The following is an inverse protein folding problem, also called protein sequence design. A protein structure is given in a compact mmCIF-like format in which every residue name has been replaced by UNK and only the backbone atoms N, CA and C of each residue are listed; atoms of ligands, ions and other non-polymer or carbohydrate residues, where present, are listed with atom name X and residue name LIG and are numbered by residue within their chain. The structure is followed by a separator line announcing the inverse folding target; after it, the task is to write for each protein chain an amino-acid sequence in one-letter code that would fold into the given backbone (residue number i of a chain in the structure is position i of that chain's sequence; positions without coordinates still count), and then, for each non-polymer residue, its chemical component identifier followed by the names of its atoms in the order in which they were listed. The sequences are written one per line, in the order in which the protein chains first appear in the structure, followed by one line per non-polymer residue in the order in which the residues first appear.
data_IF_982626541044
#
_entry.id   IF_982626541044
#
_cell.length_a   1.000
_cell.length_b   1.000
_cell.length_c   1.000
_cell.angle_alpha   90.00
_cell.angle_beta   90.00
_cell.angle_gamma   90.00
#
_symmetry.space_group_name_H-M   'P 1'
#
loop_
_entity.id
_entity.type
_entity.pdbx_description
1 polymer ?
#
# COMPACT_ATOMS: atom_id res chain seq x y z
N UNK A 1 -16.76 15.48 -20.06
CA UNK A 1 -16.21 15.10 -18.80
C UNK A 1 -15.49 13.84 -18.63
N UNK A 2 -14.08 13.52 -18.99
CA UNK A 2 -13.34 12.51 -18.99
C UNK A 2 -13.32 11.49 -18.05
N UNK A 3 -13.95 10.41 -18.37
CA UNK A 3 -13.71 8.90 -17.40
C UNK A 3 -12.93 9.52 -16.49
N UNK A 4 -12.56 9.89 -15.02
CA UNK A 4 -11.17 10.09 -14.19
C UNK A 4 -11.45 9.27 -13.46
N UNK A 5 -12.11 7.67 -13.81
CA UNK A 5 -11.72 6.48 -13.02
C UNK A 5 -11.02 5.85 -13.55
N UNK A 6 -10.77 5.85 -15.22
CA UNK A 6 -9.68 5.44 -15.12
C UNK A 6 -7.83 5.41 -15.64
N UNK A 7 -8.08 6.86 -14.96
CA UNK A 7 -6.26 7.56 -14.66
C UNK A 7 -6.30 7.28 -13.31
N UNK A 8 -7.25 6.74 -12.26
CA UNK A 8 -6.86 6.22 -10.96
C UNK A 8 -6.56 4.90 -10.58
N UNK A 9 -6.83 4.20 -11.90
CA UNK A 9 -7.09 2.79 -11.31
C UNK A 9 -4.91 2.34 -10.81
N UNK A 10 -4.45 2.92 -11.80
CA UNK A 10 -2.66 3.15 -12.16
C UNK A 10 -2.24 3.29 -11.36
N UNK A 11 -2.80 4.83 -10.51
CA UNK A 11 -2.43 5.91 -9.17
C UNK A 11 -2.36 4.70 -7.78
N UNK A 12 -3.61 4.60 -7.68
CA UNK A 12 -4.35 3.54 -6.49
C UNK A 12 -3.46 2.09 -6.55
N UNK A 13 -3.29 1.57 -8.09
CA UNK A 13 -2.15 0.08 -8.09
C UNK A 13 -0.88 0.80 -7.26
N UNK A 14 -0.56 1.82 -7.21
CA UNK A 14 1.08 2.19 -7.40
C UNK A 14 1.38 2.58 -5.99
N UNK A 15 -0.33 2.60 -5.11
CA UNK A 15 0.04 3.49 -3.48
C UNK A 15 -0.51 2.15 -3.15
N UNK A 16 -1.02 0.51 -3.35
CA UNK A 16 -0.55 -0.56 -2.75
C UNK A 16 0.40 -1.09 -2.83
N UNK A 17 1.23 -0.72 -4.03
CA UNK A 17 2.79 -1.35 -3.67
C UNK A 17 3.35 -0.71 -3.03
N UNK A 18 3.32 0.62 -2.67
CA UNK A 18 3.89 1.54 -1.71
C UNK A 18 3.31 1.01 0.10
N UNK A 19 1.75 0.90 0.15
CA UNK A 19 1.76 0.13 1.39
C UNK A 19 2.30 -1.40 1.54
N UNK A 20 2.38 -1.92 0.43
CA UNK A 20 3.23 -3.31 0.86
C UNK A 20 4.68 -3.07 1.20
N UNK A 21 5.43 -2.44 0.66
CA UNK A 21 6.48 -1.87 0.93
C UNK A 21 6.64 -1.21 2.74
N UNK A 22 6.24 -0.32 2.64
CA UNK A 22 5.83 0.14 4.17
C UNK A 22 5.33 -1.25 5.74
N UNK A 23 4.68 -2.35 4.69
CA UNK A 23 4.37 -3.23 5.72
C UNK A 23 5.21 -4.12 5.72
N UNK A 24 6.19 -4.91 4.68
CA UNK A 24 7.39 -5.20 4.89
C UNK A 24 8.90 -5.02 5.76
N UNK A 25 8.78 -3.57 5.81
CA UNK A 25 9.76 -2.93 6.45
C UNK A 25 9.20 -2.62 7.96
N UNK A 26 7.87 -2.78 8.42
CA UNK A 26 7.43 -2.60 9.70
C UNK A 26 6.97 -3.68 10.08
N UNK A 27 6.82 -5.17 9.73
CA UNK A 27 6.60 -6.01 10.17
C UNK A 27 7.51 -7.26 9.57
N UNK A 28 8.89 -7.27 9.84
CA UNK A 28 9.79 -8.32 9.90
C UNK A 28 9.19 -9.53 9.82
N UNK A 29 9.06 -10.17 8.43
CA UNK A 29 8.27 -11.94 8.56
C UNK A 29 6.85 -11.58 7.26
N UNK A 30 6.29 -10.37 7.67
CA UNK A 30 5.47 -10.44 6.72
C UNK A 30 5.61 -10.89 5.04
N UNK A 31 4.87 -11.52 4.77
CA UNK A 31 4.64 -12.22 3.24
C UNK A 31 3.36 -11.28 2.40
N UNK A 32 4.15 -11.12 1.24
CA UNK A 32 2.65 -10.39 0.06
C UNK A 32 2.07 -11.70 -0.17
N UNK A 33 0.55 -11.37 -0.68
CA UNK A 33 -0.50 -11.86 -1.47
C UNK A 33 -0.97 -11.24 -2.19
N UNK A 34 -2.04 -10.83 -2.42
CA UNK A 34 -2.86 -10.23 -3.78
C UNK A 34 -3.17 -8.73 -3.41
N UNK A 35 -3.00 -7.74 -4.07
CA UNK A 35 -2.89 -6.08 -3.79
C UNK A 35 -3.17 -5.19 -5.19
N UNK A 36 -4.92 -5.70 -5.92
CA UNK A 36 -5.31 -5.23 -7.03
C UNK A 36 -5.71 -3.12 -6.18
N UNK A 37 -5.98 -2.62 -7.40
CA UNK A 37 -6.57 -1.50 -7.34
C UNK A 37 -8.26 -1.90 -7.43
N UNK A 38 -9.12 -1.19 -7.26
CA UNK A 38 -10.78 -0.79 -7.02
C UNK A 38 -10.77 0.40 -7.49
N UNK A 39 -12.28 -0.21 -7.79
CA UNK A 39 -13.41 1.59 -8.63
C UNK A 39 -13.05 2.68 -7.49
N UNK A 40 -13.14 2.13 -5.76
CA UNK A 40 -12.48 3.24 -4.96
C UNK A 40 -11.56 3.00 -4.10
N UNK A 41 -10.23 2.66 -4.50
CA UNK A 41 -9.07 2.48 -3.65
C UNK A 41 -8.45 1.23 -4.03
N UNK A 42 -8.00 0.86 -2.53
CA UNK A 42 -6.77 -0.80 -3.36
C UNK A 42 -7.20 -1.22 -2.10
N UNK A 43 -6.82 -2.38 -1.99
CA UNK A 43 -6.44 -3.61 -0.75
C UNK A 43 -5.48 -4.56 -0.97
N UNK A 44 -4.64 -4.99 -0.06
CA UNK A 44 -3.77 -6.06 0.17
C UNK A 44 -3.72 -6.77 0.81
N UNK A 45 -3.80 -8.17 0.30
CA UNK A 45 -3.74 -9.12 1.63
C UNK A 45 -1.92 -9.68 2.04
N UNK A 46 -2.21 -9.61 3.06
CA UNK A 46 -0.52 -10.38 4.15
C UNK A 46 -0.85 -11.32 4.94
N UNK A 47 0.46 -11.95 4.81
CA UNK A 47 0.76 -13.57 5.75
C UNK A 47 1.06 -12.63 6.81
N UNK A 48 0.76 -12.06 8.11
CA UNK A 48 1.50 -11.58 9.23
C UNK A 48 2.08 -12.03 10.42
N UNK A 49 3.05 -12.17 10.97
CA UNK A 49 3.50 -12.72 11.81
C UNK A 49 2.67 -12.37 13.19
N UNK A 50 2.11 -10.92 13.15
CA UNK A 50 0.52 -11.20 14.02
C UNK A 50 -0.75 -10.40 13.09
N UNK A 51 -1.62 -10.69 13.83
CA UNK A 51 -2.53 -9.26 13.46
C UNK A 51 -2.33 -8.19 13.36
N UNK A 52 -2.63 -7.37 11.99
CA UNK A 52 -2.65 -5.63 13.33
C UNK A 52 -3.68 -5.36 14.01
N UNK A 53 -3.43 -4.17 14.57
CA UNK A 53 -4.07 -3.65 16.08
C UNK A 53 -4.59 -2.24 14.93
N UNK A 54 -5.48 -1.09 15.47
CA UNK A 54 -5.88 -0.16 15.49
C UNK A 54 -4.58 0.80 15.16
N UNK A 55 -3.93 0.71 16.17
CA UNK A 55 -2.27 1.71 16.15
C UNK A 55 -1.54 1.66 15.45
N UNK A 56 -1.80 0.17 14.61
CA UNK A 56 -0.82 0.14 13.53
C UNK A 56 -1.00 0.76 12.09
N UNK A 57 -2.09 1.25 12.27
CA UNK A 57 -2.80 1.64 10.85
C UNK A 57 -2.26 3.25 10.82
N UNK A 58 -2.34 3.64 11.35
CA UNK A 58 -1.10 5.06 11.40
C UNK A 58 0.70 5.13 11.29
N UNK A 59 0.80 3.92 12.23
CA UNK A 59 2.12 3.83 11.69
C UNK A 59 2.42 3.33 10.00
N UNK A 60 1.43 2.54 9.73
CA UNK A 60 1.64 1.80 8.33
C UNK A 60 1.22 3.06 7.37
N UNK A 61 0.34 4.23 7.50
CA UNK A 61 0.31 5.47 7.05
C UNK A 61 1.47 6.10 6.96
N UNK A 62 1.97 6.71 7.97
CA UNK A 62 3.52 7.58 8.43
C UNK A 62 4.75 7.19 7.30
N UNK A 63 4.35 5.54 7.50
CA UNK A 63 5.71 5.12 6.34
C UNK A 63 5.55 5.39 5.42
N UNK A 64 4.33 4.98 4.95
CA UNK A 64 3.72 5.00 3.24
C UNK A 64 3.94 6.55 2.94
N UNK A 65 3.98 7.63 3.43
CA UNK A 65 3.91 9.09 2.82
C UNK A 65 5.54 9.48 2.78
N UNK A 66 6.33 8.54 4.02
CA UNK A 66 8.14 8.85 3.95
C UNK A 66 8.16 8.47 2.59
N UNK A 67 7.67 6.98 2.04
CA UNK A 67 8.59 6.73 1.17
C UNK A 67 7.99 7.02 0.04
N UNK A 68 6.95 7.81 0.27
CA UNK A 68 6.46 8.57 -1.21
C UNK A 68 7.30 9.95 -1.48
N UNK A 69 7.61 10.58 -0.32
CA UNK A 69 8.50 11.54 0.15
C UNK A 69 10.04 11.13 -0.69
N UNK A 70 10.60 9.91 -0.37
CA UNK A 70 11.55 9.58 -0.81
C UNK A 70 12.08 9.50 -2.32
N UNK A 71 10.77 9.47 -3.56
CA UNK A 71 10.68 9.66 -4.95
C UNK A 71 11.96 8.43 -5.36
N UNK A 72 11.27 7.32 -4.76
CA UNK A 72 12.14 6.13 -4.96
C UNK A 72 11.48 5.50 -7.02
N UNK A 73 12.57 5.18 -7.31
CA UNK A 73 12.14 4.67 -8.96
C UNK A 73 11.53 3.39 -8.76
N UNK A 74 10.20 2.98 -9.60
CA UNK A 74 10.14 1.77 -9.54
C UNK A 74 10.89 0.96 -10.43
N UNK A 75 11.07 -0.09 -10.00
CA UNK A 75 12.15 -0.82 -10.63
C UNK A 75 11.53 -2.43 -11.16
#
# INVERSE_FOLDING_TARGET
MEDQSGALIPLRHSTAHVMASAVLELFPGAKLGFGPAIEDGFYYDFELPRPLAPEDLPMIETRMRAIINERLQFV
#
